data_IF_300714368480
#
_entry.id   IF_300714368480
#
_cell.length_a   1.000
_cell.length_b   1.000
_cell.length_c   1.000
_cell.angle_alpha   90.00
_cell.angle_beta   90.00
_cell.angle_gamma   90.00
#
_symmetry.space_group_name_H-M   'P 1'
#
loop_
_entity.id
_entity.type
_entity.pdbx_description
1 polymer ?
#
# COMPACT_ATOMS: atom_id res chain seq x y z
N UNK A 1 21.61 -18.42 -2.84
CA UNK A 1 22.40 -17.80 -1.46
C UNK A 1 21.16 -17.99 -0.59
N UNK A 2 21.31 -18.45 0.74
CA UNK A 2 20.65 -18.49 1.64
C UNK A 2 21.32 -17.90 2.78
N UNK A 3 20.60 -17.04 3.37
CA UNK A 3 20.61 -16.78 4.89
C UNK A 3 19.73 -16.67 5.78
N UNK A 4 20.09 -17.64 6.61
CA UNK A 4 18.54 -17.67 7.67
C UNK A 4 18.93 -16.59 8.59
N UNK A 5 17.52 -16.79 9.30
CA UNK A 5 17.39 -15.04 10.69
C UNK A 5 17.96 -14.00 10.14
N UNK A 6 18.61 -13.44 8.88
CA UNK A 6 18.50 -12.28 8.70
C UNK A 6 17.81 -11.46 8.36
N UNK A 7 17.47 -10.06 8.44
CA UNK A 7 16.45 -9.56 7.63
C UNK A 7 16.28 -9.04 6.70
N UNK A 8 14.92 -8.85 5.97
CA UNK A 8 15.17 -8.55 4.38
C UNK A 8 15.88 -7.25 4.11
N UNK A 9 16.07 -6.54 4.79
CA UNK A 9 17.20 -4.75 4.17
C UNK A 9 18.46 -5.52 4.36
N UNK A 10 18.68 -6.71 5.41
CA UNK A 10 20.40 -6.89 5.52
C UNK A 10 20.69 -8.35 4.12
N UNK A 11 19.55 -8.97 3.69
CA UNK A 11 19.44 -10.11 2.51
C UNK A 11 19.74 -9.05 1.40
N UNK A 12 18.70 -8.04 1.14
CA UNK A 12 19.21 -7.04 0.36
C UNK A 12 20.33 -6.68 -0.07
N UNK A 13 20.63 -5.78 0.74
CA UNK A 13 21.92 -5.19 1.04
C UNK A 13 23.15 -6.08 0.72
N UNK A 14 23.08 -6.96 1.21
CA UNK A 14 24.16 -8.17 0.90
C UNK A 14 24.13 -8.58 -0.78
N UNK A 15 22.85 -8.56 -1.22
CA UNK A 15 23.02 -9.29 -2.99
C UNK A 15 23.01 -8.30 -3.55
N UNK A 16 22.70 -6.45 -3.33
CA UNK A 16 23.21 -5.87 -3.76
C UNK A 16 24.70 -5.26 -4.18
N UNK A 17 25.78 -6.33 -3.37
CA UNK A 17 27.56 -6.20 -3.70
C UNK A 17 27.73 -7.56 -4.65
N UNK A 18 26.50 -8.17 -4.95
CA UNK A 18 26.76 -9.37 -6.01
C UNK A 18 26.41 -9.00 -7.53
N UNK A 19 27.73 -9.07 -8.30
CA UNK A 19 27.48 -8.98 -9.61
C UNK A 19 26.78 -10.34 -10.32
N UNK A 20 25.29 -10.38 -10.15
CA UNK A 20 24.44 -11.31 -10.33
C UNK A 20 23.53 -11.20 -11.78
N UNK A 21 23.13 -11.79 -12.55
CA UNK A 21 22.05 -10.87 -13.60
C UNK A 21 20.65 -12.18 -13.16
N UNK A 22 20.90 -13.02 -12.29
CA UNK A 22 20.00 -14.20 -12.02
C UNK A 22 18.83 -13.68 -11.57
N UNK A 23 17.66 -14.39 -11.44
CA UNK A 23 16.55 -14.12 -10.72
C UNK A 23 16.57 -13.65 -9.43
N UNK A 24 15.98 -13.01 -8.70
CA UNK A 24 16.75 -12.99 -7.30
C UNK A 24 14.78 -13.13 -6.83
N UNK A 25 15.01 -14.12 -5.93
CA UNK A 25 14.00 -14.47 -4.72
C UNK A 25 14.05 -13.82 -3.69
N UNK A 26 12.67 -13.08 -3.19
CA UNK A 26 13.61 -12.53 -1.34
C UNK A 26 12.08 -13.54 -0.66
N UNK A 27 11.94 -14.14 0.21
CA UNK A 27 11.35 -14.68 1.22
C UNK A 27 11.72 -14.05 2.48
N UNK A 28 10.34 -13.81 3.07
CA UNK A 28 10.38 -12.98 4.04
C UNK A 28 9.28 -13.52 4.99
N UNK A 29 10.33 -14.19 5.90
CA UNK A 29 9.21 -14.57 7.25
C UNK A 29 8.78 -14.22 8.56
N UNK A 30 7.91 -13.98 9.34
CA UNK A 30 7.40 -13.62 10.07
C UNK A 30 8.49 -12.94 11.38
N UNK A 31 9.64 -14.02 12.06
CA UNK A 31 10.51 -13.53 12.39
C UNK A 31 11.35 -12.43 12.48
N UNK A 32 11.82 -12.55 11.19
CA UNK A 32 12.82 -11.50 10.39
C UNK A 32 11.87 -10.28 10.39
N UNK A 33 10.76 -9.45 9.85
CA UNK A 33 9.34 -9.22 9.91
C UNK A 33 8.94 -8.04 11.25
N UNK A 34 9.17 -8.37 12.20
CA UNK A 34 8.58 -7.86 13.34
C UNK A 34 9.40 -7.49 14.27
N UNK A 35 10.49 -7.77 14.28
CA UNK A 35 11.25 -7.14 15.77
C UNK A 35 12.12 -5.97 15.12
N UNK A 36 11.32 -4.93 15.28
CA UNK A 36 11.99 -3.41 15.26
C UNK A 36 11.99 -2.87 13.76
N UNK A 37 12.08 -4.47 12.84
CA UNK A 37 12.63 -4.07 11.28
C UNK A 37 11.49 -3.78 10.38
N UNK A 38 10.46 -3.17 10.37
CA UNK A 38 9.23 -2.92 10.12
C UNK A 38 9.32 -1.58 9.79
N UNK A 39 9.78 -0.71 10.45
CA UNK A 39 10.36 0.91 10.04
C UNK A 39 11.44 0.68 9.14
N UNK A 40 12.46 -0.05 9.12
CA UNK A 40 13.52 -0.27 8.39
C UNK A 40 12.92 -0.64 7.17
N UNK A 41 12.37 -1.39 7.03
CA UNK A 41 11.17 -2.17 5.61
C UNK A 41 10.43 -0.75 5.15
N UNK A 42 9.83 -0.15 6.09
CA UNK A 42 9.19 1.10 5.11
C UNK A 42 9.92 2.09 4.58
N UNK A 43 11.07 2.47 5.29
CA UNK A 43 12.10 3.05 4.57
C UNK A 43 12.84 2.89 3.41
N UNK A 44 13.56 2.08 3.84
CA UNK A 44 14.15 1.29 2.24
C UNK A 44 14.31 0.22 1.74
N UNK A 45 12.80 -0.69 1.68
CA UNK A 45 13.11 -1.96 0.81
C UNK A 45 12.48 -1.29 -0.61
N UNK A 46 12.17 -0.14 -1.01
CA UNK A 46 11.58 0.82 -1.84
C UNK A 46 12.87 1.07 -3.02
N UNK A 47 13.59 1.61 -2.32
CA UNK A 47 15.27 1.94 -2.40
C UNK A 47 15.66 0.90 -3.40
N UNK A 48 15.83 -0.43 -2.12
CA UNK A 48 16.48 -1.81 -2.88
C UNK A 48 16.17 -2.46 -3.67
N UNK A 49 14.56 -2.37 -3.83
CA UNK A 49 14.11 -3.22 -4.98
C UNK A 49 14.25 -2.35 -6.01
N UNK A 50 14.37 -1.14 -6.21
CA UNK A 50 14.44 -0.22 -7.65
C UNK A 50 15.70 -1.07 -8.02
N UNK A 51 16.74 -0.48 -7.04
CA UNK A 51 18.07 -1.07 -7.61
C UNK A 51 18.73 -2.61 -7.49
N UNK A 52 17.95 -3.33 -7.36
CA UNK A 52 17.86 -4.83 -7.44
C UNK A 52 17.62 -4.59 -9.18
N UNK A 53 16.58 -3.82 -9.22
CA UNK A 53 15.32 -4.31 -10.34
C UNK A 53 16.42 -3.99 -11.71
N UNK A 54 17.14 -2.55 -11.64
CA UNK A 54 17.90 -2.35 -12.49
C UNK A 54 18.29 -3.50 -13.35
N UNK A 55 19.25 -4.57 -12.69
CA UNK A 55 19.86 -5.47 -13.57
C UNK A 55 19.40 -7.08 -13.63
N UNK A 56 18.83 -7.56 -12.66
CA UNK A 56 18.04 -8.80 -12.59
C UNK A 56 16.22 -8.41 -11.95
N UNK A 57 15.37 -9.72 -12.59
CA UNK A 57 14.17 -10.00 -12.60
C UNK A 57 14.07 -10.00 -11.03
N UNK A 58 13.65 -9.36 -10.08
CA UNK A 58 13.14 -9.32 -8.66
C UNK A 58 12.08 -10.45 -8.27
N UNK A 59 11.55 -11.25 -7.25
CA UNK A 59 10.27 -11.90 -7.03
C UNK A 59 10.30 -11.33 -5.40
N UNK A 60 9.53 -10.93 -4.81
CA UNK A 60 9.28 -10.83 -3.26
C UNK A 60 8.03 -11.60 -2.97
N UNK A 61 7.96 -12.00 -1.95
CA UNK A 61 6.99 -12.55 -1.22
C UNK A 61 6.22 -12.02 -0.35
N UNK A 62 4.74 -12.27 -0.25
CA UNK A 62 4.11 -11.71 1.06
C UNK A 62 4.33 -12.41 2.12
N UNK A 63 4.20 -12.06 3.14
CA UNK A 63 4.69 -12.79 4.19
C UNK A 63 3.53 -13.56 4.94
N UNK A 64 3.77 -14.76 5.06
CA UNK A 64 2.70 -15.64 5.82
C UNK A 64 2.39 -15.52 6.88
N UNK A 65 1.08 -15.68 7.34
CA UNK A 65 -0.08 -15.00 8.33
C UNK A 65 0.72 -16.24 9.76
N UNK A 66 0.79 -15.91 10.87
CA UNK A 66 0.93 -16.62 12.47
C UNK A 66 -0.07 -17.38 12.80
N UNK A 67 -0.56 -18.85 12.29
CA UNK A 67 -1.72 -19.83 13.16
C UNK A 67 -1.48 -19.86 14.49
N UNK A 68 -0.02 -19.57 15.34
CA UNK A 68 -0.26 -19.80 16.62
C UNK A 68 -0.20 -18.62 17.28
N UNK A 69 -0.75 -17.90 16.49
CA UNK A 69 -1.91 -16.18 17.14
C UNK A 69 -2.95 -16.48 16.83
N UNK A 70 -3.96 -15.46 17.28
CA UNK A 70 -4.73 -15.34 17.09
C UNK A 70 -5.24 -14.57 15.55
N UNK A 71 -6.09 -14.57 14.46
CA UNK A 71 -6.07 -13.71 13.26
C UNK A 71 -6.04 -12.58 13.11
N UNK A 72 -6.77 -12.18 13.84
CA UNK A 72 -6.82 -10.33 14.89
C UNK A 72 -6.23 -10.11 15.49
N UNK A 73 -4.88 -10.96 16.36
CA UNK A 73 -3.75 -10.36 16.92
C UNK A 73 -2.87 -9.22 16.36
N UNK A 74 -2.20 -8.64 17.18
CA UNK A 74 -1.58 -7.39 16.79
C UNK A 74 -0.28 -7.74 15.67
N UNK A 75 0.40 -9.32 16.01
CA UNK A 75 1.24 -9.45 14.83
C UNK A 75 0.24 -9.52 13.64
N UNK A 76 -0.58 -10.34 13.72
CA UNK A 76 -1.01 -10.74 11.96
C UNK A 76 -1.77 -9.29 11.98
N UNK A 77 -2.24 -8.15 12.40
CA UNK A 77 -2.52 -6.94 12.25
C UNK A 77 -1.01 -6.26 11.36
N UNK A 78 0.34 -5.87 11.84
CA UNK A 78 0.89 -5.91 11.29
C UNK A 78 1.64 -6.70 10.27
N UNK A 79 1.44 -8.21 10.22
CA UNK A 79 1.55 -8.62 8.79
C UNK A 79 1.01 -8.01 7.71
N UNK A 80 -0.61 -7.77 8.03
CA UNK A 80 -1.33 -7.58 6.60
C UNK A 80 -1.14 -6.01 6.48
N UNK A 81 -0.18 -4.98 7.18
CA UNK A 81 -0.09 -3.73 6.97
C UNK A 81 1.39 -3.92 5.97
N UNK A 82 2.26 -4.83 6.95
CA UNK A 82 3.29 -5.11 5.77
C UNK A 82 2.84 -5.76 4.34
N UNK A 83 2.58 -6.58 4.40
CA UNK A 83 2.01 -7.42 2.99
C UNK A 83 1.21 -6.83 1.82
N UNK A 84 0.31 -5.39 2.62
CA UNK A 84 -0.53 -4.23 1.69
C UNK A 84 0.73 -3.58 0.78
N UNK A 85 1.81 -3.27 1.72
CA UNK A 85 2.89 -2.04 1.79
C UNK A 85 4.03 -2.95 0.15
N UNK A 86 4.07 -4.26 0.32
CA UNK A 86 4.89 -4.86 -0.46
C UNK A 86 4.12 -5.06 -1.70
N UNK A 87 2.77 -5.36 -1.57
CA UNK A 87 1.85 -5.47 -2.49
C UNK A 87 1.81 -4.20 -3.57
N UNK A 88 1.84 -3.25 -2.75
CA UNK A 88 1.91 -1.61 -3.38
C UNK A 88 3.00 -1.48 -4.27
N UNK A 89 3.91 -1.55 -3.28
CA UNK A 89 5.31 -1.78 -4.07
C UNK A 89 5.99 -2.25 -5.36
N UNK A 90 4.95 -3.72 -5.09
CA UNK A 90 5.28 -4.29 -6.31
C UNK A 90 4.68 -3.89 -7.37
N UNK A 91 3.31 -3.12 -7.94
CA UNK A 91 2.34 -2.62 -8.43
C UNK A 91 3.01 -1.46 -9.03
N UNK A 92 3.85 -0.99 -8.64
CA UNK A 92 4.75 0.38 -8.98
C UNK A 92 6.28 0.27 -9.46
N UNK A 93 7.08 -0.55 -9.54
CA UNK A 93 7.91 -0.92 -9.74
C UNK A 93 8.16 -2.23 -10.97
N UNK A 94 9.17 -1.47 -12.26
CA UNK A 94 9.55 -2.01 -13.04
C UNK A 94 10.42 -3.42 -12.75
N UNK A 95 10.13 -4.92 -13.52
CA UNK A 95 11.12 -5.79 -13.41
C UNK A 95 10.96 -6.58 -11.78
N UNK A 96 9.73 -6.02 -11.03
CA UNK A 96 9.92 -6.61 -9.63
C UNK A 96 8.49 -7.14 -9.42
N UNK A 97 8.51 -8.48 -8.81
CA UNK A 97 7.30 -9.51 -9.32
C UNK A 97 6.74 -10.21 -8.17
N UNK A 98 5.52 -10.18 -7.35
CA UNK A 98 4.91 -10.74 -6.30
C UNK A 98 4.43 -11.78 -6.26
N UNK A 99 5.17 -12.96 -5.25
CA UNK A 99 4.75 -14.16 -4.89
C UNK A 99 4.07 -13.96 -3.68
N UNK A 100 2.61 -14.33 -4.21
CA UNK A 100 1.24 -14.03 -2.58
C UNK A 100 1.21 -15.33 -2.26
N UNK A 101 1.67 -15.46 -1.31
CA UNK A 101 1.87 -16.38 0.23
C UNK A 101 0.05 -16.25 0.76
N UNK A 102 -0.92 -15.40 0.62
CA UNK A 102 -2.14 -15.43 1.07
C UNK A 102 -2.93 -16.32 1.19
N UNK A 103 -2.67 -17.62 0.30
CA UNK A 103 -3.50 -18.91 -0.13
C UNK A 103 -2.77 -19.50 0.97
N UNK A 104 -2.19 -19.79 1.46
CA UNK A 104 -1.52 -20.70 2.46
C UNK A 104 -2.33 -20.59 3.76
N UNK A 105 -3.67 -21.89 3.52
CA UNK A 105 -4.54 -22.08 4.61
C UNK A 105 -3.63 -22.80 5.90
N UNK A 106 -4.52 -22.45 6.95
CA UNK A 106 -4.12 -23.40 7.93
C UNK A 106 -3.61 -24.99 7.92
N UNK A 107 -4.15 -25.43 7.26
CA UNK A 107 -3.71 -27.15 6.45
C UNK A 107 -2.33 -27.13 6.34
N UNK A 108 -1.54 -25.42 5.63
CA UNK A 108 -0.51 -25.52 5.16
C UNK A 108 0.91 -25.12 6.40
N UNK A 109 0.28 -25.86 7.57
CA UNK A 109 1.93 -25.00 8.91
C UNK A 109 1.16 -26.20 9.93
N UNK A 110 2.67 -26.45 10.59
CA UNK A 110 2.60 -27.29 11.53
C UNK A 110 1.54 -27.17 12.50
N UNK A 111 1.41 -27.85 13.93
CA UNK A 111 0.73 -28.05 14.61
C UNK A 111 1.04 -27.16 15.32
N UNK A 112 1.75 -26.39 15.69
CA UNK A 112 1.83 -24.88 16.39
C UNK A 112 1.14 -24.22 15.78
N UNK A 113 1.51 -24.19 14.33
CA UNK A 113 0.31 -22.92 13.23
C UNK A 113 2.31 -21.79 12.86
N UNK A 114 3.41 -22.02 13.74
CA UNK A 114 4.55 -20.74 13.04
C UNK A 114 5.29 -20.91 11.51
N UNK A 115 5.13 -22.42 11.22
CA UNK A 115 6.29 -22.81 10.45
C UNK A 115 5.31 -23.69 9.38
N UNK A 116 5.77 -23.95 8.24
CA UNK A 116 4.82 -24.15 7.05
C UNK A 116 5.35 -25.90 7.17
N UNK A 117 4.56 -26.69 7.01
CA UNK A 117 4.13 -28.15 7.38
C UNK A 117 5.21 -29.16 5.72
N UNK A 118 5.51 -29.98 5.50
CA UNK A 118 5.83 -30.77 4.23
C UNK A 118 4.67 -30.22 2.84
N UNK A 119 3.43 -30.19 3.38
CA UNK A 119 2.52 -30.00 2.83
C UNK A 119 2.59 -28.61 2.00
N UNK A 120 2.76 -27.51 3.06
CA UNK A 120 2.94 -26.24 2.82
C UNK A 120 4.22 -25.85 2.06
N UNK A 121 5.29 -26.28 2.88
CA UNK A 121 6.43 -26.36 1.77
C UNK A 121 7.16 -26.66 0.29
N UNK A 122 5.77 -27.77 -0.30
CA UNK A 122 5.53 -28.44 -1.47
C UNK A 122 4.88 -27.15 -2.04
N UNK A 123 3.55 -26.78 -1.25
CA UNK A 123 2.68 -25.56 -1.87
C UNK A 123 3.29 -24.33 -2.01
N UNK A 124 4.24 -23.58 -1.32
CA UNK A 124 5.02 -22.88 -1.25
C UNK A 124 5.83 -22.93 -2.52
N UNK A 125 6.76 -24.02 -2.64
CA UNK A 125 7.43 -24.23 -3.98
C UNK A 125 6.57 -24.51 -5.54
N UNK A 126 5.13 -24.90 -5.37
CA UNK A 126 4.51 -24.15 -6.45
C UNK A 126 4.15 -23.07 -7.19
N UNK A 127 3.80 -22.43 -5.96
CA UNK A 127 3.21 -21.05 -5.72
C UNK A 127 4.33 -20.17 -7.03
N UNK A 128 5.36 -20.43 -6.30
CA UNK A 128 7.03 -20.20 -6.64
C UNK A 128 7.29 -20.33 -8.48
N UNK A 129 7.29 -21.94 -8.40
CA UNK A 129 6.96 -22.05 -9.60
C UNK A 129 6.21 -21.24 -11.11
N UNK A 130 5.16 -21.56 -10.32
CA UNK A 130 3.83 -20.79 -11.08
C UNK A 130 3.84 -19.46 -11.05
N UNK A 131 4.77 -18.79 -10.20
CA UNK A 131 5.43 -17.37 -10.64
C UNK A 131 6.03 -16.89 -11.29
N UNK A 132 7.03 -18.21 -11.74
CA UNK A 132 8.20 -17.62 -12.48
C UNK A 132 8.10 -17.99 -14.29
N UNK A 133 7.44 -19.51 -14.37
CA UNK A 133 6.82 -19.70 -15.54
C UNK A 133 5.75 -19.05 -16.20
N UNK A 134 4.85 -18.11 -15.38
CA UNK A 134 4.20 -17.18 -16.11
C UNK A 134 2.70 -17.98 -16.46
N UNK A 135 2.17 -18.52 -15.72
CA UNK A 135 1.07 -19.43 -15.44
C UNK A 135 0.16 -18.09 -15.52
N UNK A 136 -0.43 -17.71 -16.91
CA UNK A 136 -1.70 -16.82 -17.51
C UNK A 136 -2.49 -17.51 -16.79
N UNK A 137 -3.17 -17.66 -15.62
CA UNK A 137 -4.26 -18.02 -15.51
C UNK A 137 -4.48 -16.28 -14.80
N UNK A 138 -6.03 -16.23 -16.12
CA UNK A 138 -7.09 -15.24 -15.83
C UNK A 138 -7.45 -14.54 -14.86
N UNK A 139 -7.27 -13.46 -13.96
CA UNK A 139 -7.65 -12.38 -12.97
C UNK A 139 -9.04 -12.52 -12.50
N UNK A 140 -9.61 -13.99 -12.73
CA UNK A 140 -11.17 -14.33 -12.96
C UNK A 140 -11.14 -15.06 -11.42
N UNK A 141 -10.17 -15.45 -10.41
CA UNK A 141 -10.90 -15.55 -9.41
C UNK A 141 -10.26 -15.87 -7.70
N UNK A 142 -9.75 -14.33 -7.47
CA UNK A 142 -10.13 -14.07 -6.69
C UNK A 142 -11.45 -14.40 -5.57
N UNK A 143 -10.78 -15.61 -4.74
CA UNK A 143 -12.08 -15.76 -3.65
C UNK A 143 -12.53 -14.28 -3.36
N UNK A 144 -13.78 -13.50 -3.25
CA UNK A 144 -14.28 -12.51 -2.44
C UNK A 144 -14.46 -13.02 -1.10
N UNK A 145 -14.52 -13.95 -0.75
CA UNK A 145 -14.42 -14.30 1.21
C UNK A 145 -13.17 -14.39 1.74
N UNK A 146 -11.91 -13.70 1.14
CA UNK A 146 -10.82 -13.40 2.06
C UNK A 146 -10.42 -11.71 2.18
N UNK A 147 -11.73 -10.88 1.66
CA UNK A 147 -11.65 -9.38 1.86
C UNK A 147 -12.18 -9.79 3.58
N UNK A 148 -11.56 -9.15 4.41
CA UNK A 148 -12.18 -9.62 6.04
C UNK A 148 -13.34 -9.19 5.77
N UNK A 149 -14.29 -9.73 5.97
CA UNK A 149 -15.83 -9.41 6.49
C UNK A 149 -15.72 -8.18 8.01
N UNK A 150 -15.59 -7.35 7.90
CA UNK A 150 -15.13 -5.86 8.92
C UNK A 150 -16.79 -5.70 8.90
N UNK A 151 -17.76 -7.09 9.70
CA UNK A 151 -18.75 -6.45 10.44
C UNK A 151 -19.30 -5.50 10.88
N UNK A 152 -18.93 -4.12 10.56
CA UNK A 152 -19.49 -3.25 11.07
C UNK A 152 -20.82 -2.98 10.62
N UNK A 153 -21.84 -3.07 11.92
CA UNK A 153 -22.99 -3.01 12.11
C UNK A 153 -23.09 -1.69 11.34
N UNK A 154 -24.22 -1.65 10.49
CA UNK A 154 -24.32 -0.37 9.31
C UNK A 154 -25.07 0.03 10.02
N UNK A 155 -25.22 1.26 10.56
CA UNK A 155 -26.24 2.39 11.04
C UNK A 155 -26.06 2.47 9.50
N UNK A 156 -27.64 2.32 9.48
CA UNK A 156 -28.35 2.45 8.48
C UNK A 156 -28.16 4.20 8.12
N UNK A 157 -26.97 4.26 6.86
CA UNK A 157 -27.27 5.89 6.46
C UNK A 157 -27.72 5.96 4.96
N UNK A 158 -28.73 6.74 4.58
CA UNK A 158 -29.21 7.39 3.34
C UNK A 158 -28.26 8.48 2.91
N UNK A 159 -28.11 7.96 1.42
CA UNK A 159 -27.64 8.60 0.80
C UNK A 159 -26.21 9.27 0.14
N UNK A 160 -25.01 8.48 0.77
CA UNK A 160 -23.49 8.39 0.21
C UNK A 160 -23.35 7.57 -0.71
N UNK A 161 -23.26 7.63 -2.02
CA UNK A 161 -22.88 6.69 -3.09
C UNK A 161 -21.64 6.32 -2.61
N UNK A 162 -21.05 6.01 -2.04
CA UNK A 162 -19.64 5.45 -2.40
C UNK A 162 -19.59 4.34 -3.46
N UNK A 163 -18.60 4.30 -4.18
CA UNK A 163 -18.06 3.76 -5.09
C UNK A 163 -16.64 3.21 -5.09
N UNK A 164 -16.37 1.69 -4.89
CA UNK A 164 -15.46 0.86 -4.56
C UNK A 164 -15.11 0.66 -6.59
N UNK A 165 -13.60 1.15 -6.40
CA UNK A 165 -13.67 0.73 -8.18
C UNK A 165 -12.27 -0.08 -7.69
N UNK A 166 -11.55 -1.02 -8.84
CA UNK A 166 -10.19 -1.91 -8.59
C UNK A 166 -9.75 -1.41 -10.21
N UNK A 167 -9.03 -0.02 -9.92
CA UNK A 167 -8.55 0.48 -11.15
C UNK A 167 -6.82 0.54 -10.24
N UNK A 168 -6.00 1.18 -11.55
CA UNK A 168 -5.19 1.53 -11.37
C UNK A 168 -4.84 3.34 -11.27
N UNK A 169 -4.72 3.91 -9.88
CA UNK A 169 -4.84 5.60 -10.03
C UNK A 169 -4.10 6.54 -11.30
N UNK A 170 -3.49 6.02 -11.92
CA UNK A 170 -2.64 6.22 -13.06
C UNK A 170 -3.58 6.69 -14.25
N UNK A 171 -4.48 5.20 -14.44
CA UNK A 171 -4.97 5.45 -15.17
C UNK A 171 -6.56 6.06 -14.62
N UNK A 172 -6.85 5.83 -13.85
CA UNK A 172 -8.18 7.05 -13.21
C UNK A 172 -7.81 8.18 -13.49
N UNK A 173 -6.68 8.84 -13.15
CA UNK A 173 -6.31 9.99 -13.14
C UNK A 173 -6.52 10.66 -14.45
N UNK A 174 -5.86 9.43 -15.49
CA UNK A 174 -5.52 9.89 -16.87
C UNK A 174 -7.11 9.97 -17.73
N UNK A 175 -8.55 9.74 -17.47
CA UNK A 175 -9.58 9.46 -17.70
C UNK A 175 -10.26 10.41 -17.17
N UNK A 176 -10.20 10.86 -15.58
CA UNK A 176 -10.69 12.24 -14.93
C UNK A 176 -10.17 13.51 -15.16
N UNK A 177 -8.76 13.95 -15.23
CA UNK A 177 -8.11 15.19 -15.06
C UNK A 177 -8.60 16.48 -15.66
N UNK A 178 -9.46 15.76 -16.47
CA UNK A 178 -10.37 17.34 -17.65
C UNK A 178 -11.21 17.46 -17.11
N UNK A 179 -12.14 16.93 -15.90
CA UNK A 179 -13.40 17.06 -15.66
C UNK A 179 -13.36 17.99 -14.01
N UNK A 180 -13.67 19.46 -14.52
CA UNK A 180 -13.84 20.19 -13.29
C UNK A 180 -14.81 20.32 -11.86
N UNK A 181 -15.92 19.38 -12.13
CA UNK A 181 -16.49 18.56 -11.42
C UNK A 181 -15.86 17.50 -10.36
N UNK A 182 -14.71 17.22 -10.86
CA UNK A 182 -14.28 15.93 -9.97
C UNK A 182 -12.64 16.94 -9.49
N UNK A 183 -12.32 16.59 -7.99
CA UNK A 183 -11.53 16.46 -7.65
C UNK A 183 -10.45 14.85 -7.01
N UNK A 184 -9.19 15.10 -6.81
CA UNK A 184 -8.08 14.37 -6.76
C UNK A 184 -7.91 14.62 -5.29
N UNK A 185 -7.56 13.83 -3.98
CA UNK A 185 -7.31 13.64 -3.34
C UNK A 185 -6.55 12.44 -2.69
N UNK A 186 -5.23 13.17 -2.06
CA UNK A 186 -4.28 12.25 -1.34
C UNK A 186 -3.65 12.84 -0.43
N UNK A 187 -3.00 11.69 0.89
CA UNK A 187 -2.12 12.08 2.08
C UNK A 187 -0.63 12.95 1.54
N UNK A 188 0.04 13.68 1.73
CA UNK A 188 1.20 14.12 1.63
C UNK A 188 1.88 14.09 3.33
N UNK A 189 3.37 14.83 3.15
CA UNK A 189 4.34 15.05 4.36
C UNK A 189 4.38 16.83 3.62
N UNK A 190 4.61 17.45 4.93
CA UNK A 190 5.05 19.09 4.82
C UNK A 190 6.37 19.45 3.79
N UNK A 191 7.05 18.27 3.86
CA UNK A 191 8.46 18.33 2.98
C UNK A 191 8.17 17.76 1.63
N UNK A 192 6.52 17.55 1.42
CA UNK A 192 6.57 17.58 0.06
C UNK A 192 7.12 15.95 -0.30
N UNK A 193 8.19 15.08 0.20
CA UNK A 193 8.97 14.28 -0.52
C UNK A 193 7.82 13.39 -1.64
N UNK A 194 6.64 12.97 -1.64
CA UNK A 194 6.20 11.98 -2.19
C UNK A 194 6.62 11.45 -3.02
N UNK A 195 7.36 10.23 -2.26
CA UNK A 195 8.27 9.27 -2.96
C UNK A 195 7.96 8.23 -3.17
N UNK A 196 6.40 7.80 -2.54
CA UNK A 196 6.21 6.49 -2.45
C UNK A 196 4.37 6.66 -2.56
N UNK A 197 4.11 4.86 -2.41
CA UNK A 197 2.49 5.45 -3.22
C UNK A 197 1.62 5.97 -4.11
N UNK A 198 0.71 6.26 -3.94
CA UNK A 198 0.05 6.67 -4.86
C UNK A 198 0.26 8.60 -4.68
N UNK A 199 0.82 8.77 -3.86
CA UNK A 199 1.43 9.90 -4.23
C UNK A 199 2.67 10.07 -5.21
N UNK A 200 3.18 9.20 -5.78
CA UNK A 200 4.18 9.29 -6.63
C UNK A 200 3.21 9.02 -7.99
N UNK A 201 2.55 8.83 -7.85
CA UNK A 201 1.35 8.80 -9.59
C UNK A 201 0.79 10.43 -9.46
N UNK A 202 0.74 11.26 -8.31
CA UNK A 202 -0.03 12.22 -8.25
C UNK A 202 1.79 13.51 -9.00
N UNK A 203 2.54 12.73 -8.03
CA UNK A 203 3.87 14.06 -8.19
C UNK A 203 4.26 13.60 -9.78
N UNK A 204 3.90 12.24 -10.11
CA UNK A 204 4.35 12.10 -11.55
C UNK A 204 3.54 12.54 -13.03
N UNK A 205 2.43 13.10 -12.74
CA UNK A 205 1.41 13.58 -13.35
C UNK A 205 1.11 14.79 -13.43
N UNK A 206 1.44 15.48 -11.86
CA UNK A 206 0.81 16.87 -11.72
C UNK A 206 2.24 17.44 -11.12
N UNK A 207 3.15 17.09 -10.52
CA UNK A 207 3.93 17.88 -9.72
C UNK A 207 4.05 17.67 -8.26
N UNK A 208 4.91 18.77 -7.75
CA UNK A 208 4.93 18.65 -6.02
C UNK A 208 3.96 19.84 -6.07
N UNK A 209 3.02 19.82 -5.38
CA UNK A 209 2.92 21.40 -4.57
C UNK A 209 3.84 21.87 -4.54
N UNK A 210 3.69 23.52 -4.94
CA UNK A 210 4.49 24.76 -4.92
C UNK A 210 4.19 25.48 -3.30
N UNK A 211 4.81 26.05 -3.28
CA UNK A 211 4.18 27.29 -1.50
C UNK A 211 2.91 27.66 -1.66
N UNK A 212 3.00 28.12 -3.86
CA UNK A 212 1.05 28.92 -3.84
C UNK A 212 0.53 28.04 -3.66
N UNK A 213 0.89 26.84 -3.79
CA UNK A 213 -0.63 25.56 -3.57
C UNK A 213 -0.82 25.24 -2.60
N UNK A 214 -0.40 25.83 -1.20
CA UNK A 214 -0.85 25.95 0.33
C UNK A 214 -2.34 26.84 0.22
N UNK A 215 -3.55 26.53 0.89
CA UNK A 215 -4.24 26.87 1.15
C UNK A 215 -4.56 26.97 2.57
N UNK A 216 -3.86 26.11 3.82
CA UNK A 216 -3.72 26.33 4.73
C UNK A 216 -2.32 25.36 4.83
N UNK A 217 -2.12 25.11 6.64
CA UNK A 217 -0.58 24.42 7.12
C UNK A 217 -1.06 22.53 6.83
N UNK A 218 -2.43 22.48 6.21
CA UNK A 218 -3.02 21.31 6.69
C UNK A 218 -3.49 20.51 5.15
N UNK A 219 -3.42 21.83 4.37
CA UNK A 219 -4.28 21.50 2.81
C UNK A 219 -3.45 22.14 1.26
N UNK A 220 -3.20 21.62 0.61
CA UNK A 220 -2.53 21.83 -0.38
C UNK A 220 -3.76 21.74 -1.84
N UNK A 221 -3.96 22.57 -2.87
CA UNK A 221 -4.90 22.69 -3.84
C UNK A 221 -3.80 23.03 -5.29
N UNK A 222 -3.85 21.60 -5.87
CA UNK A 222 -3.24 22.49 -7.19
C UNK A 222 -4.62 22.12 -8.37
N UNK A 223 -4.38 22.66 -9.49
CA UNK A 223 -5.65 22.30 -10.45
C UNK A 223 -4.49 21.42 -11.36
N UNK A 224 -5.62 20.99 -11.98
CA UNK A 224 -4.83 20.74 -13.53
C UNK A 224 -5.17 21.10 -14.96
N UNK A 225 -3.79 21.55 -15.65
CA UNK A 225 -4.16 22.19 -16.67
C UNK A 225 -5.72 22.02 -17.62
N UNK A 226 -6.17 21.16 -17.28
CA UNK A 226 -7.70 20.53 -17.91
C UNK A 226 -8.82 20.92 -16.88
N UNK A 227 -8.62 20.92 -15.65
CA UNK A 227 -9.80 21.45 -14.77
C UNK A 227 -9.93 20.66 -13.43
N UNK A 228 -9.54 19.25 -13.12
CA UNK A 228 -10.01 18.75 -12.30
C UNK A 228 -9.45 19.30 -10.77
N UNK A 229 -9.83 19.22 -9.21
CA UNK A 229 -9.13 19.64 -8.52
C UNK A 229 -7.92 18.62 -8.21
N UNK A 230 -6.47 18.88 -7.23
CA UNK A 230 -5.64 18.18 -6.71
C UNK A 230 -5.20 18.48 -5.27
N UNK A 231 -6.22 18.08 -4.79
CA UNK A 231 -5.55 18.17 -3.27
C UNK A 231 -4.47 17.21 -2.05
N UNK A 232 -4.13 17.92 -1.69
CA UNK A 232 -2.87 17.16 -0.60
C UNK A 232 -3.22 17.54 0.47
N UNK A 233 -3.68 16.27 1.35
CA UNK A 233 -3.69 16.71 2.80
C UNK A 233 -2.46 16.29 3.44
N UNK A 234 -2.02 17.67 3.84
CA UNK A 234 -0.89 17.60 4.80
C UNK A 234 -1.09 16.81 6.23
N UNK A 235 -0.78 15.49 6.64
CA UNK A 235 -0.88 15.31 7.59
C UNK A 235 0.22 14.52 8.89
N UNK A 236 1.07 15.02 8.28
CA UNK A 236 2.63 14.94 8.93
C UNK A 236 3.79 15.81 8.06
N UNK A 237 4.51 15.76 9.35
CA UNK A 237 5.89 16.94 9.27
C UNK A 237 6.76 16.43 7.98
N UNK A 238 6.80 15.24 7.95
CA UNK A 238 8.04 14.45 7.11
C UNK A 238 7.80 13.25 6.66
N UNK A 239 8.24 12.82 5.37
CA UNK A 239 7.55 11.62 5.14
C UNK A 239 7.71 10.49 5.23
N UNK A 240 9.09 10.07 6.44
CA UNK A 240 8.95 9.00 7.28
C UNK A 240 8.42 8.96 8.51
N UNK A 241 7.48 10.01 8.41
CA UNK A 241 6.97 10.04 10.00
C UNK A 241 5.55 9.75 9.56
N UNK A 242 4.72 8.85 11.08
CA UNK A 242 3.43 8.57 10.60
C UNK A 242 2.41 10.00 11.11
N UNK A 243 1.67 9.97 10.46
CA UNK A 243 0.72 10.77 11.09
C UNK A 243 -0.48 10.71 12.31
N UNK A 244 -0.44 11.47 12.97
CA UNK A 244 -1.53 11.90 14.44
C UNK A 244 -2.66 11.70 13.74
N UNK A 245 -3.83 10.92 14.46
CA UNK A 245 -5.00 10.74 14.01
C UNK A 245 -5.93 11.94 13.78
N UNK A 246 -5.39 13.04 14.90
CA UNK A 246 -6.49 14.22 15.19
C UNK A 246 -5.75 15.30 13.96
N UNK A 247 -4.69 15.05 13.58
CA UNK A 247 -3.68 16.07 12.69
C UNK A 247 -4.85 15.63 11.59
N UNK A 248 -4.43 13.88 10.97
CA UNK A 248 -5.35 13.38 9.55
C UNK A 248 -6.84 14.15 9.80
N UNK A 249 -7.77 14.14 11.11
CA UNK A 249 -8.79 14.68 11.03
C UNK A 249 -9.13 15.81 10.62
N UNK A 250 -8.33 16.61 10.99
CA UNK A 250 -8.29 18.06 10.73
C UNK A 250 -7.79 18.55 9.26
N UNK A 251 -7.15 18.08 8.86
CA UNK A 251 -6.70 17.72 7.48
C UNK A 251 -7.70 17.99 6.63
N UNK A 252 -8.68 16.12 7.03
CA UNK A 252 -9.86 15.81 6.16
C UNK A 252 -10.68 16.84 5.95
N UNK A 253 -11.29 17.36 7.35
CA UNK A 253 -12.13 18.36 7.60
C UNK A 253 -12.06 19.96 6.60
N UNK A 254 -10.94 19.98 6.72
CA UNK A 254 -10.25 21.13 6.03
C UNK A 254 -10.43 21.05 4.71
N UNK A 255 -10.22 19.92 4.18
CA UNK A 255 -10.57 19.30 2.85
C UNK A 255 -11.57 19.49 2.27
N UNK A 256 -13.05 18.78 3.36
CA UNK A 256 -14.10 18.45 3.14
C UNK A 256 -14.41 20.40 2.67
N UNK A 257 -14.14 20.97 3.77
CA UNK A 257 -14.78 22.14 3.89
C UNK A 257 -14.85 22.73 2.23
N UNK A 258 -13.37 22.58 2.15
CA UNK A 258 -12.92 23.72 0.22
C UNK A 258 -13.47 23.14 -0.37
N UNK A 259 -13.60 21.22 -0.03
CA UNK A 259 -13.89 20.74 -1.64
C UNK A 259 -15.58 21.21 -2.09
N UNK A 260 -16.33 21.55 -0.75
CA UNK A 260 -17.84 22.08 -1.08
C UNK A 260 -17.95 22.99 -1.50
N UNK A 261 -17.30 24.27 -0.92
CA UNK A 261 -16.76 25.93 -1.33
C UNK A 261 -16.61 26.09 -2.71
N UNK A 262 -15.62 24.84 -3.31
CA UNK A 262 -15.07 25.00 -4.41
C UNK A 262 -16.09 24.47 -5.36
N UNK A 263 -16.93 23.80 -5.42
CA UNK A 263 -18.49 23.08 -6.09
C UNK A 263 -18.43 22.20 -6.54
N UNK A 264 -16.77 21.40 -6.11
CA UNK A 264 -16.76 19.96 -6.45
C UNK A 264 -17.72 18.94 -6.03
N UNK A 265 -17.72 17.90 -6.70
CA UNK A 265 -19.28 17.13 -7.33
C UNK A 265 -18.93 15.43 -6.93
N UNK A 266 -17.77 15.57 -7.20
CA UNK A 266 -17.34 14.21 -7.12
C UNK A 266 -15.82 13.85 -6.03
N UNK A 267 -15.05 13.12 -6.04
CA UNK A 267 -14.30 13.06 -5.14
C UNK A 267 -13.68 11.42 -5.51
N UNK A 268 -12.63 11.48 -6.27
CA UNK A 268 -11.52 10.64 -6.35
C UNK A 268 -10.21 10.34 -5.44
N UNK A 269 -10.18 8.87 -4.71
CA UNK A 269 -9.04 8.78 -4.00
C UNK A 269 -8.85 7.57 -3.34
N UNK A 270 -7.83 7.33 -3.48
CA UNK A 270 -7.30 5.76 -3.10
C UNK A 270 -7.85 6.02 -1.29
N UNK A 271 -7.68 4.87 -0.65
CA UNK A 271 -7.62 4.88 0.58
C UNK A 271 -6.53 5.45 1.54
N UNK A 272 -7.30 6.68 2.26
CA UNK A 272 -6.59 7.66 1.81
C UNK A 272 -5.39 7.78 3.39
N UNK A 273 -4.13 7.43 3.88
CA UNK A 273 -3.68 7.20 4.84
C UNK A 273 -3.84 5.72 5.21
N UNK A 274 -4.47 5.20 4.88
CA UNK A 274 -4.43 3.47 5.50
C UNK A 274 -3.30 2.82 5.20
N UNK A 275 -2.98 2.66 4.19
CA UNK A 275 -1.54 1.71 4.03
C UNK A 275 -0.27 2.17 4.28
N UNK A 276 0.66 2.56 3.78
CA UNK A 276 1.64 3.48 4.33
C UNK A 276 1.89 4.36 5.65
N UNK A 277 0.33 5.09 5.82
CA UNK A 277 0.58 6.22 7.02
C UNK A 277 0.07 5.18 8.12
N UNK A 278 -0.75 4.12 8.04
CA UNK A 278 -1.36 3.63 9.26
C UNK A 278 -2.26 3.67 9.58
N UNK A 279 -3.18 4.66 8.86
CA UNK A 279 -4.36 5.01 9.60
C UNK A 279 -5.39 3.79 9.50
N UNK A 280 -6.03 3.96 10.51
CA UNK A 280 -7.15 3.18 10.43
C UNK A 280 -8.24 2.94 9.59
N UNK A 281 -8.46 1.93 8.73
CA UNK A 281 -9.57 2.10 7.52
C UNK A 281 -10.93 2.52 8.61
N UNK A 282 -11.90 2.56 9.81
CA UNK A 282 -12.39 2.85 10.50
C UNK A 282 -12.25 4.61 10.06
N UNK A 283 -11.53 4.90 10.66
CA UNK A 283 -11.13 6.36 10.69
C UNK A 283 -11.16 6.92 9.66
N UNK A 284 -10.75 6.60 8.13
CA UNK A 284 -11.31 7.07 6.98
C UNK A 284 -12.42 7.30 6.80
N UNK A 285 -13.07 5.59 6.83
CA UNK A 285 -14.52 5.89 6.69
C UNK A 285 -15.24 6.61 7.07
N UNK A 286 -14.59 7.14 8.77
CA UNK A 286 -15.06 7.91 9.33
C UNK A 286 -15.26 9.52 9.14
N UNK A 287 -14.23 9.96 8.66
CA UNK A 287 -14.41 11.03 7.75
C UNK A 287 -15.12 11.02 6.71
N UNK A 288 -15.15 10.12 5.59
CA UNK A 288 -15.78 9.90 4.28
C UNK A 288 -17.12 9.60 4.35
N UNK A 289 -17.72 9.45 5.54
CA UNK A 289 -19.16 9.30 5.81
C UNK A 289 -19.71 10.61 6.16
N UNK A 290 -18.49 11.01 6.83
CA UNK A 290 -19.25 12.45 7.10
C UNK A 290 -18.54 14.02 5.94
N UNK A 291 -18.16 13.35 4.95
CA UNK A 291 -18.06 14.36 3.76
C UNK A 291 -19.16 14.43 2.94
#
# INVERSE_FOLDING_TARGET
>A
YIQANASLIRITSTVLKEDDANPLILLGGTNDSINNTLQEVYEQLEEKLNLLSESRPVFITTIPVRYDQPINGPTNKELRLLNNYITELVARLDNVFLINLNNLTRLHYTNHGLHLNKGGKSKLAEIIIETIVGKNYKENEIPQDLCMNFKLKPKSFNNATIKIINADMKDVINQNSTQRNIAFAHCISADRHMSAGVAVTFKNKFGKPSISDYLSERLTLQNSEDGAGIYGLITKSHYYKKPNIKVYNAAFKEFTKDFKTKGYTHLICSPMGCVRDLIAVEDFLNNLFEF
#
